data_IF_177507782208
#
_entry.id   IF_177507782208
#
_cell.length_a   1.000
_cell.length_b   1.000
_cell.length_c   1.000
_cell.angle_alpha   90.00
_cell.angle_beta   90.00
_cell.angle_gamma   90.00
#
_symmetry.space_group_name_H-M   'P 1'
#
loop_
_entity.id
_entity.type
_entity.pdbx_description
1 polymer ?
#
# COMPACT_ATOMS: atom_id res chain seq x y z
N UNK A 1 5.86 35.32 -74.26
CA UNK A 1 5.26 33.89 -74.22
C UNK A 1 4.47 33.04 -73.78
N UNK A 2 3.56 32.81 -74.75
CA UNK A 2 1.64 32.56 -74.37
C UNK A 2 2.41 30.68 -73.81
N UNK A 3 1.47 30.29 -72.64
CA UNK A 3 1.73 29.19 -72.12
C UNK A 3 0.54 28.48 -72.85
N UNK A 4 0.91 27.39 -73.84
CA UNK A 4 0.11 26.54 -73.89
C UNK A 4 -0.57 25.59 -72.98
N UNK A 5 -1.60 26.17 -72.69
CA UNK A 5 -2.68 25.28 -71.61
C UNK A 5 -3.29 24.06 -72.60
N UNK A 6 -2.48 22.91 -72.12
CA UNK A 6 -3.30 21.79 -72.76
C UNK A 6 -4.29 21.32 -72.48
N UNK A 7 -5.50 21.59 -73.19
CA UNK A 7 -7.39 21.25 -72.53
C UNK A 7 -7.75 19.85 -72.98
N UNK A 8 -6.67 18.41 -73.09
CA UNK A 8 -7.18 17.65 -73.07
C UNK A 8 -7.96 17.26 -71.63
N UNK A 9 -9.28 17.26 -72.41
CA UNK A 9 -10.33 16.51 -71.57
C UNK A 9 -10.19 15.07 -70.93
N UNK A 10 -10.20 14.67 -70.03
CA UNK A 10 -10.18 13.45 -69.75
C UNK A 10 -10.92 12.45 -70.94
N UNK A 11 -10.62 11.42 -71.46
CA UNK A 11 -11.34 10.48 -72.48
C UNK A 11 -12.47 9.50 -71.93
N UNK A 12 -13.34 9.43 -72.50
CA UNK A 12 -14.26 8.93 -71.96
C UNK A 12 -13.63 6.86 -71.02
N UNK A 13 -12.74 6.70 -71.29
CA UNK A 13 -11.80 5.46 -71.13
C UNK A 13 -11.54 5.76 -69.84
N UNK A 14 -10.38 6.24 -69.87
CA UNK A 14 -10.02 7.60 -68.53
C UNK A 14 -10.42 7.69 -67.43
N UNK A 15 -12.01 7.69 -67.45
CA UNK A 15 -12.75 8.43 -67.01
C UNK A 15 -13.67 6.82 -66.18
N UNK A 16 -13.41 5.88 -67.00
CA UNK A 16 -14.20 4.25 -66.66
C UNK A 16 -13.03 3.80 -66.00
N UNK A 17 -11.41 4.14 -65.88
CA UNK A 17 -10.36 3.45 -65.28
C UNK A 17 -10.03 3.80 -64.06
N UNK A 18 -9.93 5.54 -63.99
CA UNK A 18 -10.49 6.28 -62.90
C UNK A 18 -11.44 5.58 -61.82
N UNK A 19 -12.76 5.97 -62.43
CA UNK A 19 -13.60 5.13 -61.33
C UNK A 19 -13.48 3.74 -60.96
N UNK A 20 -13.11 2.52 -61.78
CA UNK A 20 -12.94 1.28 -61.18
C UNK A 20 -11.75 1.13 -60.24
N UNK A 21 -10.82 1.61 -60.22
CA UNK A 21 -9.49 1.83 -59.33
C UNK A 21 -10.62 2.52 -58.24
N UNK A 22 -10.57 3.62 -58.36
CA UNK A 22 -11.88 3.93 -56.92
C UNK A 22 -12.62 3.52 -56.54
N UNK A 23 -13.84 1.95 -56.93
CA UNK A 23 -14.21 1.87 -56.45
C UNK A 23 -14.08 0.88 -55.91
N UNK A 24 -11.96 -0.23 -55.99
CA UNK A 24 -11.48 -1.02 -55.69
C UNK A 24 -11.13 -0.36 -54.78
N UNK A 25 -10.60 0.29 -54.71
CA UNK A 25 -10.01 1.19 -53.16
C UNK A 25 -10.99 1.55 -52.26
N UNK A 26 -12.10 2.22 -52.90
CA UNK A 26 -13.47 2.19 -51.66
C UNK A 26 -13.65 0.62 -51.10
N UNK A 27 -13.74 -0.03 -51.81
CA UNK A 27 -14.16 -1.43 -50.95
C UNK A 27 -13.25 -1.98 -50.13
N UNK A 28 -11.84 -2.08 -50.69
CA UNK A 28 -10.91 -2.31 -49.72
C UNK A 28 -10.72 -1.15 -48.52
N UNK A 29 -10.54 -0.32 -48.48
CA UNK A 29 -10.75 0.66 -47.69
C UNK A 29 -11.63 0.60 -46.97
N UNK A 30 -13.38 0.07 -47.14
CA UNK A 30 -14.40 -0.05 -46.63
C UNK A 30 -14.23 -1.60 -45.90
N UNK A 31 -14.05 -2.78 -45.95
CA UNK A 31 -13.63 -3.95 -45.60
C UNK A 31 -12.70 -3.71 -44.92
N UNK A 32 -10.97 -2.49 -44.96
CA UNK A 32 -10.62 -2.84 -43.56
C UNK A 32 -11.05 -1.62 -42.33
N UNK A 33 -11.78 -0.78 -42.93
CA UNK A 33 -12.70 0.12 -41.47
C UNK A 33 -13.20 -0.87 -40.62
N UNK A 34 -14.87 -1.38 -41.22
CA UNK A 34 -15.37 -2.51 -40.70
C UNK A 34 -14.75 -3.43 -39.98
N UNK A 35 -13.66 -3.84 -40.38
CA UNK A 35 -12.82 -5.05 -40.03
C UNK A 35 -12.03 -4.53 -38.46
N UNK A 36 -11.85 -3.27 -38.70
CA UNK A 36 -10.86 -2.13 -37.45
C UNK A 36 -11.97 -2.00 -36.26
N UNK A 37 -13.20 -1.64 -36.79
CA UNK A 37 -14.27 -1.04 -36.05
C UNK A 37 -15.00 -2.96 -34.99
N UNK A 38 -14.99 -3.48 -36.12
CA UNK A 38 -15.05 -4.81 -35.23
C UNK A 38 -13.91 -5.46 -34.29
N UNK A 39 -13.16 -5.30 -34.58
CA UNK A 39 -12.11 -5.27 -33.53
C UNK A 39 -11.59 -4.29 -32.15
N UNK A 40 -12.10 -3.24 -32.71
CA UNK A 40 -12.56 -2.24 -31.44
C UNK A 40 -13.33 -2.57 -30.51
N UNK A 41 -14.98 -3.49 -31.04
CA UNK A 41 -15.94 -3.33 -30.35
C UNK A 41 -15.20 -4.69 -29.20
N UNK A 42 -14.60 -5.88 -30.00
CA UNK A 42 -14.35 -6.70 -29.59
C UNK A 42 -13.14 -6.31 -28.19
N UNK A 43 -12.50 -5.88 -28.60
CA UNK A 43 -11.51 -5.20 -27.68
C UNK A 43 -11.99 -4.70 -26.45
N UNK A 44 -12.78 -3.37 -26.50
CA UNK A 44 -13.66 -3.44 -25.82
C UNK A 44 -14.66 -3.88 -24.35
N UNK A 45 -15.45 -4.99 -25.54
CA UNK A 45 -15.81 -5.54 -25.06
C UNK A 45 -15.05 -6.57 -23.70
N UNK A 46 -14.00 -7.06 -24.51
CA UNK A 46 -13.11 -7.89 -23.94
C UNK A 46 -12.07 -7.30 -22.35
N UNK A 47 -11.96 -5.65 -22.68
CA UNK A 47 -11.60 -5.12 -21.91
C UNK A 47 -12.61 -4.55 -20.50
N UNK A 48 -13.79 -4.68 -21.29
CA UNK A 48 -15.10 -4.89 -20.30
C UNK A 48 -15.18 -6.14 -19.40
N UNK A 49 -14.99 -7.19 -19.97
CA UNK A 49 -15.36 -8.21 -19.16
C UNK A 49 -14.08 -8.53 -18.14
N UNK A 50 -13.07 -8.28 -18.62
CA UNK A 50 -11.67 -8.48 -17.85
C UNK A 50 -12.15 -7.68 -16.39
N UNK A 51 -12.39 -6.26 -16.44
CA UNK A 51 -12.26 -4.79 -15.40
C UNK A 51 -13.79 -5.55 -14.56
N UNK A 52 -14.66 -6.40 -15.33
CA UNK A 52 -15.58 -6.49 -14.22
C UNK A 52 -15.31 -7.54 -13.62
N UNK A 53 -14.51 -8.94 -14.23
CA UNK A 53 -14.20 -10.09 -13.29
C UNK A 53 -13.05 -9.71 -12.42
N UNK A 54 -12.34 -8.50 -12.69
CA UNK A 54 -11.26 -8.97 -11.80
C UNK A 54 -11.92 -7.52 -10.69
N UNK A 55 -12.65 -6.94 -10.90
CA UNK A 55 -13.36 -5.75 -9.74
C UNK A 55 -14.19 -6.60 -8.76
N UNK A 56 -14.76 -7.76 -9.51
CA UNK A 56 -15.32 -8.96 -8.40
C UNK A 56 -14.40 -9.71 -7.76
N UNK A 57 -13.17 -10.05 -8.24
CA UNK A 57 -12.28 -10.93 -7.72
C UNK A 57 -11.35 -9.95 -6.30
N UNK A 58 -11.36 -8.70 -6.70
CA UNK A 58 -10.67 -7.71 -5.84
C UNK A 58 -11.66 -7.49 -4.53
N UNK A 59 -13.23 -7.43 -4.96
CA UNK A 59 -14.34 -7.54 -3.59
C UNK A 59 -14.04 -9.09 -2.82
N UNK A 60 -13.95 -9.89 -3.27
CA UNK A 60 -14.02 -11.01 -2.63
C UNK A 60 -12.55 -11.16 -2.48
N UNK A 61 -11.91 -10.61 -2.70
CA UNK A 61 -10.48 -10.50 -1.89
C UNK A 61 -10.13 -9.94 -0.80
N UNK A 62 -10.64 -8.64 -0.83
CA UNK A 62 -11.04 -8.11 0.35
C UNK A 62 -11.32 -8.28 1.39
N UNK A 63 -12.68 -8.99 1.31
CA UNK A 63 -13.27 -9.83 1.85
C UNK A 63 -12.35 -11.03 2.54
N UNK A 64 -11.71 -12.18 1.58
CA UNK A 64 -11.32 -13.60 2.44
C UNK A 64 -9.86 -12.89 3.07
N UNK A 65 -9.16 -12.07 2.50
CA UNK A 65 -7.68 -11.81 3.02
C UNK A 65 -7.76 -11.13 3.97
N UNK A 66 -8.59 -10.65 4.75
CA UNK A 66 -9.03 -10.23 6.00
C UNK A 66 -9.44 -11.47 7.11
N UNK A 67 -10.27 -12.34 6.26
CA UNK A 67 -10.95 -13.42 7.41
C UNK A 67 -10.54 -13.98 7.99
N UNK A 68 -10.89 -14.55 9.19
CA UNK A 68 -10.33 -15.05 10.63
C UNK A 68 -10.81 -16.42 10.69
N UNK A 69 -11.82 -16.61 9.90
CA UNK A 69 -12.79 -18.34 9.21
C UNK A 69 -13.45 -18.19 8.49
N UNK A 70 -12.87 -19.04 7.59
CA UNK A 70 -13.74 -19.51 6.02
C UNK A 70 -13.99 -20.36 5.97
N UNK A 71 -15.31 -20.95 5.33
CA UNK A 71 -15.69 -22.57 4.98
C UNK A 71 -16.35 -22.23 3.68
N UNK A 72 -16.67 -23.59 3.34
CA UNK A 72 -17.02 -23.40 1.85
C UNK A 72 -17.82 -24.71 2.53
N UNK A 73 -19.34 -24.55 1.93
CA UNK A 73 -20.76 -25.88 2.08
C UNK A 73 -21.36 -25.37 1.13
N UNK A 74 -22.88 -26.10 0.54
CA UNK A 74 -23.89 -25.89 -0.09
C UNK A 74 -24.98 -25.22 0.75
N UNK A 75 -24.83 -25.13 2.20
CA UNK A 75 -25.83 -25.01 3.27
C UNK A 75 -26.29 -23.64 3.11
N UNK A 76 -27.44 -22.89 3.17
CA UNK A 76 -27.93 -21.65 3.04
C UNK A 76 -28.05 -20.67 4.37
N UNK A 77 -27.74 -22.04 5.56
CA UNK A 77 -27.50 -20.89 6.96
C UNK A 77 -25.96 -21.53 7.15
N UNK A 78 -25.86 -20.43 8.14
CA UNK A 78 -24.55 -20.45 8.75
C UNK A 78 -24.01 -21.24 9.35
N UNK A 79 -22.76 -21.82 9.16
CA UNK A 79 -22.00 -22.61 9.73
C UNK A 79 -22.21 -22.77 11.41
N UNK A 80 -22.29 -21.84 12.08
CA UNK A 80 -22.49 -21.86 13.73
C UNK A 80 -23.20 -20.39 14.11
N UNK A 81 -23.77 -20.09 15.16
CA UNK A 81 -23.88 -18.60 15.76
C UNK A 81 -23.26 -17.77 15.86
N UNK A 82 -22.11 -17.48 15.14
CA UNK A 82 -20.83 -16.37 14.99
C UNK A 82 -21.33 -15.52 13.70
N UNK A 83 -20.70 -14.50 14.08
CA UNK A 83 -21.17 -13.27 12.79
C UNK A 83 -20.47 -13.59 11.34
N UNK A 84 -20.88 -14.82 10.79
CA UNK A 84 -20.98 -14.92 9.43
C UNK A 84 -21.43 -14.14 8.62
N UNK A 85 -20.77 -13.97 7.17
CA UNK A 85 -20.81 -13.57 6.02
C UNK A 85 -20.90 -14.42 5.17
N UNK A 86 -21.31 -14.18 4.18
CA UNK A 86 -21.75 -15.35 3.06
C UNK A 86 -21.73 -14.78 1.70
N UNK A 87 -20.69 -15.18 0.68
CA UNK A 87 -20.22 -14.98 -0.86
C UNK A 87 -20.93 -16.11 -1.71
N UNK A 88 -21.66 -15.90 -2.63
CA UNK A 88 -22.42 -16.72 -3.63
C UNK A 88 -22.70 -16.30 -5.01
N UNK A 89 -22.73 -17.11 -5.97
CA UNK A 89 -23.59 -16.74 -7.10
C UNK A 89 -24.67 -16.87 -7.10
N UNK A 90 -25.37 -15.72 -7.45
CA UNK A 90 -27.31 -15.88 -8.27
C UNK A 90 -27.42 -15.73 -9.23
N UNK A 91 -28.32 -16.39 -10.22
CA UNK A 91 -29.12 -16.04 -11.53
C UNK A 91 -29.74 -14.78 -11.45
N UNK A 92 -29.47 -14.11 -12.07
CA UNK A 92 -30.40 -13.08 -12.31
C UNK A 92 -31.42 -13.51 -12.88
N UNK A 93 -32.70 -12.44 -13.40
CA UNK A 93 -33.77 -12.79 -14.59
C UNK A 93 -33.42 -13.08 -15.82
N UNK A 94 -32.06 -12.99 -16.30
CA UNK A 94 -32.00 -13.31 -17.82
C UNK A 94 -31.27 -14.49 -17.52
N UNK A 95 -30.62 -14.96 -16.51
CA UNK A 95 -30.57 -16.94 -16.23
C UNK A 95 -28.50 -16.21 -16.39
N UNK A 96 -28.22 -14.82 -15.62
CA UNK A 96 -26.73 -14.89 -15.66
C UNK A 96 -26.51 -14.46 -14.33
N UNK A 97 -25.26 -15.18 -14.10
CA UNK A 97 -24.63 -14.93 -12.89
C UNK A 97 -24.57 -13.80 -11.83
N UNK A 98 -24.69 -13.28 -10.84
CA UNK A 98 -24.29 -12.38 -10.05
C UNK A 98 -23.89 -12.54 -8.36
N UNK A 99 -22.50 -11.52 -8.25
CA UNK A 99 -22.35 -11.95 -6.83
C UNK A 99 -23.61 -11.44 -5.83
N UNK A 100 -23.51 -11.75 -4.89
CA UNK A 100 -24.35 -11.97 -3.48
C UNK A 100 -23.50 -11.85 -2.24
N UNK A 101 -23.68 -11.01 -1.63
CA UNK A 101 -23.31 -11.20 -0.44
C UNK A 101 -24.70 -11.03 0.74
N UNK A 102 -24.75 -11.77 1.86
CA UNK A 102 -25.81 -11.72 2.79
C UNK A 102 -26.89 -11.77 2.64
N UNK A 103 -27.18 -12.00 1.13
CA UNK A 103 -28.92 -12.12 0.68
C UNK A 103 -29.10 -10.52 -0.36
N UNK A 104 -28.31 -9.81 -0.86
CA UNK A 104 -28.00 -8.58 -0.92
C UNK A 104 -26.77 -8.75 -2.32
N UNK A 105 -27.21 -8.14 -3.66
CA UNK A 105 -26.44 -7.84 -4.59
C UNK A 105 -25.07 -6.97 -4.27
N UNK A 106 -23.63 -7.21 -4.60
CA UNK A 106 -22.79 -6.76 -4.38
C UNK A 106 -22.85 -5.47 -4.84
N UNK A 107 -22.74 -6.22 -6.29
CA UNK A 107 -22.72 -4.82 -7.47
C UNK A 107 -24.29 -4.53 -8.25
N UNK A 108 -24.75 -3.46 -9.16
CA UNK A 108 -26.02 -3.29 -9.81
C UNK A 108 -25.95 -3.92 -10.36
N UNK A 109 -26.51 -4.73 -11.62
CA UNK A 109 -26.75 -4.99 -12.88
C UNK A 109 -25.72 -4.18 -13.87
N UNK A 110 -26.00 -3.00 -13.94
CA UNK A 110 -25.35 -2.21 -14.58
C UNK A 110 -24.02 -2.39 -14.84
N UNK A 111 -23.27 -2.69 -13.38
CA UNK A 111 -21.87 -3.03 -13.39
C UNK A 111 -21.76 -4.03 -14.51
N UNK A 112 -22.50 -4.76 -14.52
CA UNK A 112 -22.02 -6.31 -15.60
C UNK A 112 -22.23 -5.50 -16.95
N UNK A 113 -21.84 -4.98 -17.74
CA UNK A 113 -22.23 -3.96 -18.87
C UNK A 113 -22.24 -4.87 -19.93
N UNK A 114 -21.80 -6.28 -19.67
CA UNK A 114 -21.99 -7.20 -21.17
C UNK A 114 -23.17 -8.56 -20.82
N UNK A 115 -23.48 -8.31 -19.59
CA UNK A 115 -23.75 -9.10 -19.43
C UNK A 115 -23.96 -10.45 -19.55
N UNK A 116 -22.71 -10.39 -19.46
CA UNK A 116 -22.14 -12.16 -19.44
C UNK A 116 -22.31 -13.24 -18.04
N UNK A 117 -22.29 -14.15 -18.07
CA UNK A 117 -22.64 -14.91 -16.95
C UNK A 117 -21.56 -15.30 -15.93
N UNK A 118 -21.27 -14.85 -14.86
CA UNK A 118 -20.67 -15.13 -14.24
C UNK A 118 -20.68 -16.58 -13.56
N UNK A 119 -19.43 -17.18 -13.11
CA UNK A 119 -19.39 -18.73 -12.52
C UNK A 119 -18.35 -18.00 -10.98
N UNK A 120 -18.15 -18.73 -10.37
CA UNK A 120 -17.01 -18.98 -9.22
C UNK A 120 -16.68 -20.40 -8.89
N UNK A 121 -15.43 -21.02 -8.75
CA UNK A 121 -15.37 -21.99 -8.70
C UNK A 121 -14.38 -21.90 -7.62
N UNK A 122 -14.58 -22.73 -5.85
CA UNK A 122 -13.95 -22.27 -5.14
C UNK A 122 -13.22 -23.81 -4.82
N UNK A 123 -11.71 -24.23 -4.39
CA UNK A 123 -11.04 -25.38 -4.00
C UNK A 123 -10.59 -25.32 -2.60
N UNK A 124 -10.58 -25.76 -1.65
CA UNK A 124 -10.16 -25.64 -0.47
C UNK A 124 -9.35 -26.75 0.13
N UNK A 125 -7.98 -27.10 0.31
CA UNK A 125 -7.47 -28.08 0.17
C UNK A 125 -7.01 -28.44 1.78
N UNK A 126 -7.38 -30.06 1.99
CA UNK A 126 -7.20 -30.83 3.21
C UNK A 126 -6.72 -31.25 3.39
N UNK A 127 -5.38 -31.31 3.20
CA UNK A 127 -4.07 -31.86 3.23
C UNK A 127 -3.02 -30.52 3.42
N UNK A 128 -3.02 -29.45 3.22
CA UNK A 128 -2.31 -28.15 3.78
C UNK A 128 -3.81 -27.27 3.83
N UNK A 129 -4.23 -27.30 5.24
CA UNK A 129 -5.27 -26.64 5.84
C UNK A 129 -5.45 -25.10 5.60
N UNK A 130 -4.28 -24.47 5.07
CA UNK A 130 -4.69 -22.86 4.67
C UNK A 130 -4.31 -22.64 3.44
N UNK A 131 -4.86 -23.41 2.58
CA UNK A 131 -4.61 -22.53 1.45
C UNK A 131 -6.50 -22.83 0.60
N UNK A 132 -6.61 -22.10 -0.30
CA UNK A 132 -8.10 -21.40 -1.30
C UNK A 132 -7.72 -20.83 -1.84
N UNK A 133 -8.23 -21.99 -3.04
CA UNK A 133 -7.88 -21.59 -4.83
C UNK A 133 -9.11 -20.97 -4.91
N UNK A 134 -9.31 -19.74 -5.61
CA UNK A 134 -10.53 -19.30 -5.66
C UNK A 134 -10.42 -18.82 -7.56
N UNK A 135 -11.31 -19.22 -8.75
CA UNK A 135 -11.26 -19.09 -9.84
C UNK A 135 -12.77 -18.26 -10.30
N UNK A 136 -12.75 -17.30 -11.12
CA UNK A 136 -14.11 -16.63 -11.04
C UNK A 136 -13.98 -16.58 -13.07
N UNK A 137 -14.67 -17.14 -13.51
CA UNK A 137 -15.10 -17.14 -14.91
C UNK A 137 -16.29 -15.76 -15.79
N UNK A 138 -16.42 -15.14 -16.91
CA UNK A 138 -16.85 -15.23 -17.32
C UNK A 138 -17.64 -16.21 -18.86
N UNK A 139 -18.97 -16.23 -19.16
CA UNK A 139 -19.32 -17.21 -19.84
C UNK A 139 -19.99 -16.81 -20.90
N UNK A 140 -20.31 -16.37 -22.13
CA UNK A 140 -21.03 -16.59 -23.04
C UNK A 140 -21.68 -17.28 -23.43
N UNK A 141 -22.97 -17.64 -23.35
CA UNK A 141 -23.06 -18.91 -23.68
C UNK A 141 -22.69 -20.53 -22.60
N UNK A 142 -21.63 -21.18 -23.85
CA UNK A 142 -21.01 -22.16 -22.58
C UNK A 142 -19.59 -21.81 -23.27
N UNK A 143 -19.49 -20.60 -24.11
CA UNK A 143 -17.89 -20.38 -24.02
C UNK A 143 -17.08 -19.44 -22.85
N UNK A 144 -15.72 -19.93 -22.26
CA UNK A 144 -15.38 -19.03 -21.11
C UNK A 144 -14.45 -17.93 -22.11
N UNK A 145 -14.96 -16.87 -21.95
CA UNK A 145 -14.64 -15.57 -22.45
C UNK A 145 -13.45 -14.65 -21.39
N UNK A 146 -13.46 -14.46 -20.60
CA UNK A 146 -12.14 -14.62 -19.71
C UNK A 146 -12.62 -15.20 -18.48
N UNK A 147 -11.36 -15.10 -17.84
CA UNK A 147 -10.99 -16.03 -16.61
C UNK A 147 -9.76 -15.51 -15.63
N UNK A 148 -10.17 -15.24 -14.09
CA UNK A 148 -9.26 -14.54 -13.80
C UNK A 148 -9.09 -16.13 -12.34
N UNK A 149 -7.94 -16.32 -11.47
CA UNK A 149 -8.08 -17.16 -10.36
C UNK A 149 -6.63 -16.30 -8.93
N UNK A 150 -6.95 -16.44 -7.99
CA UNK A 150 -6.47 -16.23 -7.10
C UNK A 150 -5.95 -17.52 -5.51
N UNK A 151 -5.04 -17.59 -5.21
CA UNK A 151 -4.77 -18.43 -4.21
C UNK A 151 -4.49 -17.34 -3.05
N UNK A 152 -5.49 -17.80 -1.73
CA UNK A 152 -5.38 -17.28 -0.65
C UNK A 152 -4.61 -18.20 0.37
N UNK A 153 -3.34 -17.81 0.73
CA UNK A 153 -2.90 -18.64 1.93
C UNK A 153 -3.30 -17.92 3.41
N UNK A 154 -3.84 -18.41 3.81
CA UNK A 154 -4.77 -18.62 4.98
C UNK A 154 -3.88 -18.59 6.27
N UNK A 155 -3.08 -17.69 6.53
CA UNK A 155 -2.19 -17.68 7.94
C UNK A 155 -2.60 -17.64 8.79
N UNK A 156 -3.83 -16.82 8.97
CA UNK A 156 -4.12 -15.41 10.04
C UNK A 156 -5.07 -16.22 10.57
N UNK A 157 -5.70 -17.71 10.74
CA UNK A 157 -6.47 -17.96 11.37
C UNK A 157 -6.08 -18.92 12.59
N UNK A 158 -6.66 -18.61 13.55
CA UNK A 158 -6.50 -19.21 15.18
C UNK A 158 -7.05 -20.92 15.17
N UNK A 159 -6.30 -21.53 15.15
CA UNK A 159 -6.32 -23.17 15.25
C UNK A 159 -6.63 -23.06 16.59
N UNK A 160 -8.31 -23.12 16.59
CA UNK A 160 -9.32 -23.78 17.39
C UNK A 160 -8.57 -25.64 17.80
N UNK A 161 -7.74 -25.98 18.22
CA UNK A 161 -7.29 -27.39 18.63
C UNK A 161 -8.90 -27.60 19.75
N UNK A 162 -9.45 -27.70 19.34
CA UNK A 162 -10.89 -28.28 20.39
C UNK A 162 -11.75 -28.45 19.03
N UNK A 163 -12.17 -30.45 19.04
CA UNK A 163 -13.09 -30.90 18.02
C UNK A 163 -12.28 -30.43 16.25
N UNK A 164 -12.40 -32.05 16.13
CA UNK A 164 -12.17 -32.58 15.00
C UNK A 164 -13.55 -32.23 14.12
N UNK A 165 -13.37 -31.28 13.09
CA UNK A 165 -13.83 -30.59 12.25
C UNK A 165 -12.91 -29.88 11.22
N UNK A 166 -12.43 -30.70 9.74
CA UNK A 166 -11.56 -30.35 9.04
C UNK A 166 -12.18 -28.67 8.45
N UNK A 167 -11.30 -27.61 8.65
CA UNK A 167 -11.76 -26.35 8.37
C UNK A 167 -12.37 -26.52 6.54
N UNK A 168 -12.24 -27.48 6.07
CA UNK A 168 -12.71 -28.05 4.37
C UNK A 168 -13.50 -29.35 4.80
N UNK A 169 -14.67 -29.61 5.43
CA UNK A 169 -15.46 -30.58 5.78
C UNK A 169 -16.23 -31.43 4.63
N UNK A 170 -16.74 -30.60 3.97
CA UNK A 170 -17.06 -30.84 2.53
C UNK A 170 -16.66 -30.18 1.40
N UNK A 171 -15.67 -30.29 1.12
CA UNK A 171 -14.91 -29.89 -0.38
C UNK A 171 -14.35 -31.02 -0.73
N UNK A 172 -14.59 -31.70 -2.00
CA UNK A 172 -14.27 -32.48 -3.05
C UNK A 172 -12.48 -31.83 -3.52
N UNK A 173 -11.64 -32.66 -3.29
CA UNK A 173 -10.60 -31.98 -3.88
C UNK A 173 -10.20 -31.73 -5.78
N UNK A 174 -11.99 -31.93 -6.40
CA UNK A 174 -11.93 -31.15 -7.44
C UNK A 174 -12.56 -30.21 -7.47
N UNK A 175 -12.72 -29.21 -8.53
CA UNK A 175 -13.27 -28.00 -8.55
C UNK A 175 -14.70 -28.91 -8.81
N UNK A 176 -15.44 -28.49 -8.22
CA UNK A 176 -17.19 -28.58 -8.49
C UNK A 176 -17.66 -27.45 -8.89
N UNK A 177 -17.97 -27.50 -10.16
CA UNK A 177 -18.47 -26.13 -11.04
C UNK A 177 -19.84 -25.92 -10.42
N UNK A 178 -20.27 -26.08 -9.56
CA UNK A 178 -21.76 -25.76 -8.52
C UNK A 178 -21.89 -24.55 -8.53
N UNK A 179 -23.13 -24.12 -8.94
CA UNK A 179 -23.50 -22.53 -8.81
C UNK A 179 -24.19 -22.54 -7.25
N UNK A 180 -24.19 -23.62 -6.36
CA UNK A 180 -24.90 -23.64 -5.11
C UNK A 180 -23.69 -23.24 -4.05
N UNK A 181 -22.59 -23.38 -4.21
CA UNK A 181 -21.40 -23.24 -3.59
C UNK A 181 -21.35 -21.62 -2.74
N UNK A 182 -21.76 -21.59 -1.21
CA UNK A 182 -21.32 -20.59 -0.40
C UNK A 182 -20.07 -20.52 0.08
N UNK A 183 -19.43 -19.29 0.16
CA UNK A 183 -17.99 -18.81 0.65
C UNK A 183 -18.63 -18.24 1.83
N UNK A 184 -18.32 -18.61 3.00
CA UNK A 184 -19.16 -18.35 4.43
C UNK A 184 -17.27 -17.62 4.97
N UNK A 185 -17.84 -16.83 5.68
CA UNK A 185 -16.49 -16.13 6.29
C UNK A 185 -16.95 -15.35 7.01
N UNK A 186 -15.93 -14.95 8.42
CA UNK A 186 -15.76 -14.37 9.35
C UNK A 186 -14.96 -13.04 9.30
N UNK A 187 -15.41 -11.72 8.92
CA UNK A 187 -14.07 -11.15 9.03
C UNK A 187 -14.05 -10.46 10.63
N UNK A 188 -13.03 -10.13 10.92
CA UNK A 188 -13.21 -9.28 11.91
C UNK A 188 -12.77 -7.87 11.00
N UNK A 189 -14.30 -7.05 11.73
CA UNK A 189 -13.68 -5.87 11.22
C UNK A 189 -12.46 -4.95 11.97
N UNK A 190 -11.79 -5.43 12.53
CA UNK A 190 -10.59 -5.20 12.63
C UNK A 190 -9.90 -4.77 10.99
N UNK A 191 -10.29 -4.97 10.11
CA UNK A 191 -9.35 -4.92 8.69
C UNK A 191 -10.14 -3.84 7.69
N UNK A 192 -10.84 -2.78 7.82
CA UNK A 192 -10.88 -2.51 6.40
C UNK A 192 -9.99 -1.93 5.55
N UNK A 193 -9.44 -2.98 4.33
CA UNK A 193 -8.82 -2.35 3.34
C UNK A 193 -9.68 -1.85 2.90
N UNK A 194 -8.84 -0.36 2.37
CA UNK A 194 -9.56 1.16 1.18
C UNK A 194 -9.83 0.44 0.07
N UNK A 195 -11.23 0.49 -0.08
CA UNK A 195 -11.51 1.25 -2.00
C UNK A 195 -11.86 2.11 -2.34
N UNK A 196 -10.84 3.21 -3.30
CA UNK A 196 -11.39 4.43 -3.21
C UNK A 196 -12.94 4.56 -3.99
N UNK A 197 -13.62 5.29 -2.89
CA UNK A 197 -14.31 6.52 -3.04
C UNK A 197 -15.50 6.24 -1.98
N UNK A 198 -15.13 6.47 -0.72
CA UNK A 198 -15.58 7.29 0.49
C UNK A 198 -14.75 7.37 1.16
N UNK A 199 -14.85 8.59 1.54
CA UNK A 199 -14.21 9.11 3.12
C UNK A 199 -15.14 8.31 4.33
N UNK A 200 -15.37 7.12 4.62
CA UNK A 200 -15.69 6.69 5.51
C UNK A 200 -14.61 6.81 6.50
N UNK A 201 -15.21 7.30 7.54
CA UNK A 201 -14.62 7.98 8.74
C UNK A 201 -14.28 7.07 9.56
N UNK A 202 -13.00 7.09 9.68
CA UNK A 202 -11.70 5.89 9.83
C UNK A 202 -12.44 5.86 11.76
N UNK A 203 -12.46 5.06 12.14
CA UNK A 203 -12.30 5.19 13.64
C UNK A 203 -11.54 6.03 14.37
N UNK A 204 -11.87 6.72 14.75
CA UNK A 204 -11.07 7.55 15.59
C UNK A 204 -10.15 6.78 16.54
N UNK A 205 -8.70 6.21 16.82
CA UNK A 205 -8.23 5.51 17.70
C UNK A 205 -6.63 5.89 17.44
N UNK A 206 -5.76 5.31 18.02
CA UNK A 206 -4.43 5.66 17.76
C UNK A 206 -4.08 5.03 15.94
N UNK A 207 -4.35 3.74 15.82
CA UNK A 207 -4.63 3.76 14.08
C UNK A 207 -4.38 4.76 13.30
N UNK A 208 -5.44 5.44 13.44
CA UNK A 208 -5.79 6.64 12.28
C UNK A 208 -4.42 7.98 12.78
N UNK A 209 -3.56 7.66 13.35
CA UNK A 209 -2.50 8.16 13.18
C UNK A 209 -1.09 7.83 12.21
N UNK A 210 -1.91 6.50 11.58
CA UNK A 210 -0.99 6.23 10.12
C UNK A 210 -0.83 7.47 9.23
N UNK A 211 -2.35 8.07 9.18
CA UNK A 211 -2.52 8.96 8.25
C UNK A 211 -1.21 9.96 8.72
N UNK A 212 -0.96 10.14 9.51
CA UNK A 212 0.14 11.40 9.90
C UNK A 212 1.35 11.25 9.30
N UNK A 213 1.72 9.85 8.48
CA UNK A 213 2.97 9.54 8.05
C UNK A 213 3.21 10.49 6.74
N UNK A 214 4.40 10.94 6.69
CA UNK A 214 5.24 11.78 5.30
C UNK A 214 6.09 11.40 5.88
N UNK A 215 7.19 12.02 4.27
CA UNK A 215 8.39 12.09 3.81
C UNK A 215 9.46 12.78 5.36
N UNK A 216 8.27 13.84 5.77
CA UNK A 216 8.98 14.36 6.94
C UNK A 216 9.48 13.55 8.08
N UNK A 217 8.33 12.63 8.34
CA UNK A 217 8.58 12.14 9.60
C UNK A 217 8.48 10.98 9.58
N UNK A 218 8.47 10.05 8.48
CA UNK A 218 8.85 8.55 8.15
C UNK A 218 10.40 8.24 8.39
N UNK A 219 10.99 7.51 8.74
CA UNK A 219 12.55 6.86 9.32
C UNK A 219 12.37 5.38 8.82
N UNK A 220 11.88 4.77 8.06
CA UNK A 220 11.94 3.28 7.55
C UNK A 220 11.50 2.75 8.77
N UNK A 221 12.65 1.19 8.67
CA UNK A 221 12.71 0.65 9.58
C UNK A 221 13.28 1.09 10.92
N UNK A 222 13.13 0.60 12.39
CA UNK A 222 13.87 1.00 13.18
C UNK A 222 15.70 0.47 12.91
N UNK A 223 16.41 0.79 13.38
CA UNK A 223 17.39 0.62 13.43
C UNK A 223 18.51 0.98 15.29
N UNK A 224 18.90 -0.01 15.64
CA UNK A 224 19.78 -0.24 16.67
C UNK A 224 20.84 1.19 16.85
N UNK A 225 21.13 1.85 18.16
CA UNK A 225 21.83 3.16 17.43
C UNK A 225 21.57 4.25 17.06
N UNK A 226 20.53 4.04 16.04
CA UNK A 226 20.03 5.38 15.41
C UNK A 226 19.59 6.60 16.13
N UNK A 227 19.93 7.82 16.18
CA UNK A 227 19.60 8.81 16.83
C UNK A 227 18.04 9.18 16.17
N UNK A 228 17.07 9.60 16.92
CA UNK A 228 15.46 10.20 16.74
C UNK A 228 14.72 11.21 17.31
N UNK A 229 14.22 12.10 16.50
CA UNK A 229 13.21 13.10 16.95
C UNK A 229 11.96 12.48 17.60
N UNK A 230 11.50 13.23 18.84
CA UNK A 230 9.85 13.39 18.68
C UNK A 230 9.26 13.51 17.52
N UNK A 231 8.26 12.76 17.09
CA UNK A 231 7.41 12.72 16.02
C UNK A 231 8.10 11.96 14.84
N UNK A 232 9.04 11.53 14.97
CA UNK A 232 9.24 10.50 14.08
C UNK A 232 8.55 9.17 14.35
N UNK A 233 8.15 8.55 12.98
CA UNK A 233 7.80 7.26 12.81
C UNK A 233 8.99 5.86 12.23
N UNK A 234 8.87 4.94 12.66
CA UNK A 234 9.62 3.77 12.17
C UNK A 234 8.77 2.91 12.29
N UNK A 235 8.99 1.76 11.79
CA UNK A 235 8.50 0.49 11.21
C UNK A 235 9.57 -0.53 12.57
N UNK A 236 8.78 -1.39 13.17
CA UNK A 236 9.37 -2.60 13.96
C UNK A 236 8.47 -3.50 14.53
N UNK A 237 8.95 -4.54 14.34
CA UNK A 237 8.38 -5.95 14.46
C UNK A 237 6.80 -6.20 13.81
N UNK A 238 6.45 -5.52 12.78
CA UNK A 238 5.20 -5.71 12.28
C UNK A 238 4.65 -4.54 12.73
N UNK A 239 5.12 -3.43 12.81
CA UNK A 239 4.01 -2.24 13.43
C UNK A 239 4.79 -1.13 13.04
N UNK A 240 4.03 -0.04 12.86
CA UNK A 240 4.46 1.72 13.16
C UNK A 240 4.20 1.63 14.62
N UNK A 241 5.56 2.81 14.72
CA UNK A 241 5.87 2.95 15.97
C UNK A 241 6.17 4.84 15.66
N UNK A 242 5.68 5.60 16.44
CA UNK A 242 6.10 7.31 16.95
C UNK A 242 6.65 7.40 18.03
N UNK A 243 7.93 8.11 18.00
CA UNK A 243 8.59 8.50 19.09
C UNK A 243 7.37 9.53 19.95
N UNK A 244 7.54 9.79 20.97
CA UNK A 244 6.29 11.17 21.50
C UNK A 244 7.50 11.70 22.46
N UNK A 245 8.61 11.16 22.50
CA UNK A 245 9.52 11.96 23.67
C UNK A 245 11.36 12.23 22.68
N UNK A 246 11.70 13.45 22.91
CA UNK A 246 12.78 13.74 22.46
C UNK A 246 13.67 12.81 23.15
N UNK A 247 14.31 12.16 22.68
CA UNK A 247 15.20 10.61 23.22
C UNK A 247 16.31 10.68 22.19
N UNK A 248 17.27 11.19 22.02
CA UNK A 248 18.56 10.69 21.17
C UNK A 248 18.99 9.42 21.21
N UNK A 249 18.87 8.33 22.52
CA UNK A 249 19.10 7.03 22.30
C UNK A 249 18.00 6.12 22.68
N UNK A 250 16.81 6.18 22.04
CA UNK A 250 15.53 5.65 21.64
C UNK A 250 15.96 3.77 21.78
N UNK A 251 15.82 3.10 22.64
CA UNK A 251 15.82 1.90 23.16
C UNK A 251 14.34 1.53 22.10
N UNK A 252 14.86 -0.08 21.48
CA UNK A 252 13.72 -0.83 20.43
C UNK A 252 12.49 -0.19 20.58
N UNK A 253 11.17 0.08 19.87
CA UNK A 253 9.97 0.05 20.73
C UNK A 253 9.47 -0.93 21.20
N UNK A 254 9.91 -2.04 20.86
CA UNK A 254 9.11 -2.93 21.24
C UNK A 254 9.57 -4.05 22.15
N UNK A 255 10.66 -3.25 23.06
CA UNK A 255 11.34 -3.82 24.32
C UNK A 255 11.32 -2.84 25.25
N UNK A 256 10.79 -1.41 24.83
CA UNK A 256 10.90 -0.38 25.57
C UNK A 256 9.92 -0.38 26.86
N UNK A 257 10.49 -0.78 27.74
CA UNK A 257 9.69 -0.55 29.00
C UNK A 257 9.44 0.87 29.92
N UNK A 258 10.17 1.97 29.13
CA UNK A 258 10.39 3.63 29.19
C UNK A 258 9.22 3.92 28.38
N UNK A 259 8.71 3.37 28.08
CA UNK A 259 7.33 3.99 26.62
C UNK A 259 7.72 5.57 26.15
N UNK A 260 8.83 5.71 25.54
CA UNK A 260 9.15 5.97 24.69
C UNK A 260 8.22 6.54 23.12
N UNK A 261 7.42 4.91 22.83
CA UNK A 261 7.58 4.89 21.76
C UNK A 261 5.99 5.12 22.02
N UNK A 262 4.86 5.49 20.73
CA UNK A 262 3.40 4.69 20.51
C UNK A 262 3.41 4.25 19.59
N UNK A 263 2.49 2.52 19.76
CA UNK A 263 2.19 1.91 18.47
C UNK A 263 1.17 2.46 17.61
N UNK A 264 1.01 2.45 16.73
CA UNK A 264 0.37 3.08 16.17
C UNK A 264 -0.74 1.80 15.96
N UNK A 265 -1.54 1.56 16.36
CA UNK A 265 -2.53 0.43 16.69
C UNK A 265 -3.37 0.85 17.34
N UNK A 266 -5.14 0.24 16.76
CA UNK A 266 -5.88 0.54 17.59
C UNK A 266 -6.20 -0.07 18.63
N UNK A 267 -5.41 -1.01 19.09
CA UNK A 267 -5.18 -2.51 20.30
C UNK A 267 -4.24 -1.51 21.28
N UNK A 268 -4.73 -1.69 22.46
CA UNK A 268 -3.88 -1.49 24.11
C UNK A 268 -2.87 -2.08 23.67
N UNK A 269 -1.84 -1.43 24.15
CA UNK A 269 -0.79 -2.40 24.11
C UNK A 269 -0.03 -1.61 25.35
N UNK A 270 0.90 -2.45 26.60
CA UNK A 270 1.56 -2.15 27.21
C UNK A 270 2.97 -1.42 27.41
N UNK A 271 3.60 -1.40 25.72
CA UNK A 271 4.82 -0.87 25.86
C UNK A 271 4.58 0.09 25.08
N UNK A 272 3.55 0.21 24.97
CA UNK A 272 3.39 1.71 23.57
C UNK A 272 2.59 2.67 24.93
N UNK A 273 3.26 3.82 24.70
CA UNK A 273 2.99 5.42 25.07
C UNK A 273 1.64 6.00 24.53
N UNK A 274 1.12 6.27 25.71
CA UNK A 274 0.03 7.44 24.78
C UNK A 274 0.10 8.84 25.33
N UNK A 275 -0.94 10.03 24.07
CA UNK A 275 -1.11 11.20 24.67
C UNK A 275 -1.91 11.16 24.65
N UNK A 276 -3.02 12.77 25.86
CA UNK A 276 -4.05 12.93 26.12
C UNK A 276 -4.92 12.82 24.66
N UNK A 277 -6.17 12.58 24.63
CA UNK A 277 -6.85 12.10 23.77
C UNK A 277 -6.68 11.14 23.11
N UNK A 278 -5.68 10.12 22.77
CA UNK A 278 -5.72 8.91 21.94
C UNK A 278 -6.75 8.38 22.87
N UNK A 279 -7.28 7.07 21.86
CA UNK A 279 -8.66 6.57 22.10
C UNK A 279 -7.63 5.38 21.26
N UNK A 280 -8.08 4.10 22.24
CA UNK A 280 -7.47 2.48 22.28
C UNK A 280 -8.85 1.41 22.39
N UNK A 281 -9.04 0.48 21.83
CA UNK A 281 -9.79 -0.87 22.21
C UNK A 281 -8.79 -1.49 23.18
N UNK A 282 -9.54 -1.78 24.26
CA UNK A 282 -8.76 -3.22 25.14
C UNK A 282 -9.59 -3.84 25.31
N UNK A 283 -8.87 -5.31 24.50
CA UNK A 283 -9.51 -6.52 23.90
C UNK A 283 -10.18 -7.58 25.36
N UNK A 284 -9.55 -7.06 26.55
CA UNK A 284 -9.72 -7.85 27.49
C UNK A 284 -11.28 -7.51 28.10
N UNK A 285 -11.60 -6.11 27.92
CA UNK A 285 -12.97 -5.92 28.17
C UNK A 285 -13.86 -5.61 27.04
N UNK A 286 -13.55 -6.22 25.80
CA UNK A 286 -13.80 -5.23 24.95
C UNK A 286 -14.37 -3.95 24.44
N UNK A 287 -13.77 -3.19 25.09
CA UNK A 287 -13.88 -1.82 25.47
C UNK A 287 -13.16 -0.70 24.34
N UNK A 288 -13.92 0.44 24.07
CA UNK A 288 -13.04 1.25 23.50
C UNK A 288 -12.70 2.51 25.42
N UNK A 289 -11.51 3.08 25.16
CA UNK A 289 -11.14 4.09 26.47
C UNK A 289 -10.28 5.07 25.65
N UNK A 290 -10.37 6.22 26.36
CA UNK A 290 -10.05 7.19 26.17
C UNK A 290 -8.82 8.00 26.83
N UNK A 291 -7.92 8.05 26.41
CA UNK A 291 -6.70 8.55 27.45
C UNK A 291 -6.98 9.65 28.02
N UNK A 292 -7.23 10.20 28.95
CA UNK A 292 -7.10 11.58 29.79
C UNK A 292 -6.15 12.37 30.26
N UNK A 293 -4.71 11.53 29.85
CA UNK A 293 -3.33 12.70 30.01
C UNK A 293 -2.40 12.47 29.44
N UNK A 294 -0.91 12.59 29.47
CA UNK A 294 -0.35 11.62 28.49
C UNK A 294 0.84 11.10 29.97
N UNK A 295 0.77 9.35 29.05
CA UNK A 295 1.49 8.80 29.62
C UNK A 295 3.01 8.22 28.92
N UNK A 296 3.82 8.77 29.34
CA UNK A 296 5.05 8.78 28.82
C UNK A 296 6.26 8.88 29.88
N UNK A 297 7.35 8.10 29.62
CA UNK A 297 8.36 8.18 30.30
C UNK A 297 8.03 7.97 31.90
N UNK A 298 7.25 7.18 32.24
CA UNK A 298 6.13 6.56 33.72
C UNK A 298 7.35 5.78 34.66
N UNK A 299 8.87 5.46 34.32
CA UNK A 299 9.41 4.91 35.38
C UNK A 299 9.47 3.99 35.72
N UNK A 300 11.11 2.75 35.34
CA UNK A 300 11.13 1.48 35.61
C UNK A 300 11.00 1.49 37.27
N UNK A 301 9.77 1.08 37.67
CA UNK A 301 9.39 0.38 38.55
C UNK A 301 10.06 -0.99 38.45
N UNK A 302 10.36 -1.98 38.82
CA UNK A 302 10.50 -3.22 38.25
C UNK A 302 9.23 -4.25 39.07
N UNK A 303 8.23 -4.14 38.37
CA UNK A 303 7.00 -4.87 38.26
C UNK A 303 6.52 -4.46 36.69
N UNK A 304 6.13 -6.22 36.10
CA UNK A 304 5.87 -6.17 34.80
C UNK A 304 3.73 -5.76 35.07
N UNK A 305 3.59 -5.21 35.76
CA UNK A 305 2.40 -4.94 36.54
C UNK A 305 1.65 -4.28 34.96
N UNK A 306 0.51 -4.11 34.59
CA UNK A 306 -0.42 -3.52 34.30
C UNK A 306 -1.13 -1.79 34.84
N UNK A 307 -0.09 -1.74 35.67
CA UNK A 307 -0.85 -0.57 36.14
C UNK A 307 -1.49 0.51 36.19
N UNK A 308 -1.21 0.61 34.85
CA UNK A 308 -1.37 2.01 33.91
C UNK A 308 -2.64 1.22 32.36
N UNK A 309 -2.76 -0.16 32.82
CA UNK A 309 -3.86 -0.44 31.51
C UNK A 309 -5.76 0.29 31.76
N UNK A 310 -6.23 0.11 31.11
CA UNK A 310 -7.95 0.72 31.53
C UNK A 310 -8.19 0.30 32.47
N UNK A 311 -8.18 -0.93 32.98
CA UNK A 311 -8.92 -1.67 33.77
C UNK A 311 -8.30 -1.38 35.35
N UNK A 312 -7.43 -0.35 35.49
CA UNK A 312 -6.74 0.22 36.90
C UNK A 312 -6.44 -0.55 37.77
N UNK A 313 -5.26 -0.26 38.11
CA UNK A 313 -5.03 -0.97 39.88
C UNK A 313 -5.99 0.16 41.02
N UNK A 314 -6.84 -1.13 41.33
CA UNK A 314 -7.30 -0.59 42.85
C UNK A 314 -7.29 0.81 43.44
N UNK A 315 -8.22 1.67 42.48
CA UNK A 315 -8.97 2.25 42.68
C UNK A 315 -8.02 4.05 43.26
N UNK A 316 -7.03 3.93 42.50
CA UNK A 316 -5.93 5.43 41.99
C UNK A 316 -5.48 5.85 41.22
N UNK A 317 -6.55 6.64 40.55
CA UNK A 317 -6.05 7.38 39.16
C UNK A 317 -6.45 6.32 37.96
N UNK A 318 -7.93 6.37 37.55
CA UNK A 318 -8.13 6.09 36.00
C UNK A 318 -7.44 7.03 35.10
N UNK A 319 -6.26 6.69 34.60
CA UNK A 319 -5.64 7.28 33.57
C UNK A 319 -6.94 7.57 32.21
N UNK A 320 -7.44 6.83 32.03
CA UNK A 320 -8.57 6.43 30.98
C UNK A 320 -9.93 6.57 31.11
N UNK A 321 -10.74 7.10 30.11
CA UNK A 321 -12.14 7.04 30.56
C UNK A 321 -12.44 6.00 28.81
N UNK A 322 -13.31 5.85 30.58
CA UNK A 322 -14.71 4.62 29.68
C UNK A 322 -15.44 5.19 28.64
N UNK A 323 -15.61 4.81 26.94
CA UNK A 323 -16.51 5.11 25.83
C UNK A 323 -17.35 3.98 26.01
N UNK A 324 -17.03 2.76 25.49
CA UNK A 324 -18.22 1.43 25.48
C UNK A 324 -17.77 0.64 24.37
N UNK A 325 -18.55 -0.61 23.81
CA UNK A 325 -18.35 -1.75 23.10
C UNK A 325 -18.29 -0.53 21.83
N UNK A 326 -18.53 0.50 21.51
CA UNK A 326 -18.71 0.78 20.44
C UNK A 326 -17.78 2.57 20.25
N UNK A 327 -17.42 2.53 19.23
CA UNK A 327 -16.21 3.58 19.07
C UNK A 327 -17.73 5.30 19.14
N UNK A 328 -17.47 6.06 19.97
CA UNK A 328 -18.86 7.06 19.56
C UNK A 328 -17.86 8.47 19.66
N UNK A 329 -16.55 8.45 19.44
CA UNK A 329 -16.03 9.91 19.42
C UNK A 329 -15.80 10.16 17.83
N UNK A 330 -16.46 11.83 17.25
CA UNK A 330 -16.70 11.88 16.74
C UNK A 330 -15.26 13.11 15.64
N UNK A 331 -14.57 13.62 16.68
CA UNK A 331 -13.69 14.93 16.83
C UNK A 331 -12.33 13.83 16.91
N UNK A 332 -11.60 14.25 15.93
CA UNK A 332 -10.33 13.69 16.29
C UNK A 332 -9.38 15.02 16.92
N UNK A 333 -8.41 14.68 17.86
CA UNK A 333 -7.75 15.66 18.27
C UNK A 333 -6.45 15.47 18.11
N UNK A 334 -5.88 14.10 17.42
CA UNK A 334 -4.40 14.45 16.82
C UNK A 334 -4.36 14.98 15.98
N UNK A 335 -3.03 15.99 15.80
CA UNK A 335 -2.64 17.35 14.91
C UNK A 335 -1.56 16.24 14.40
N UNK A 336 -1.87 16.13 13.07
CA UNK A 336 -0.39 15.51 12.34
C UNK A 336 0.33 17.00 11.88
N UNK A 337 0.23 18.50 12.00
CA UNK A 337 0.62 19.37 11.59
C UNK A 337 1.52 19.83 12.63
N UNK A 338 1.65 19.48 13.56
CA UNK A 338 2.44 20.12 14.34
C UNK A 338 3.43 19.43 14.40
N UNK A 339 3.99 18.09 14.26
CA UNK A 339 4.83 17.09 13.92
C UNK A 339 6.06 17.32 12.88
N UNK A 340 5.11 18.11 11.90
CA UNK A 340 6.01 17.80 10.27
C UNK A 340 6.05 19.06 9.88
N UNK A 341 5.58 20.27 10.21
CA UNK A 341 5.86 21.73 9.81
C UNK A 341 7.16 21.85 10.42
N UNK A 342 7.95 22.10 11.51
CA UNK A 342 8.87 22.18 11.98
C UNK A 342 10.25 21.71 11.08
N UNK A 343 10.28 21.04 10.22
CA UNK A 343 10.72 19.82 9.44
C UNK A 343 11.29 20.43 8.19
N UNK A 344 12.99 20.40 8.06
CA UNK A 344 13.54 20.73 6.15
C UNK A 344 13.02 19.72 5.63
N UNK A 345 13.30 20.33 3.98
CA UNK A 345 12.76 19.29 3.32
C UNK A 345 14.48 19.01 2.51
N UNK A 346 14.20 17.10 2.98
CA UNK A 346 15.31 16.56 2.12
C UNK A 346 15.40 15.72 1.01
N UNK A 347 16.75 14.84 0.80
CA UNK A 347 16.26 14.57 -0.82
C UNK A 347 15.30 13.70 -1.17
N UNK A 348 14.47 13.14 0.22
CA UNK A 348 13.35 12.22 0.40
C UNK A 348 11.96 12.43 -0.11
N UNK A 349 12.00 14.25 0.08
CA UNK A 349 10.78 15.23 -0.69
C UNK A 349 10.83 14.91 -2.14
N UNK A 350 11.93 15.07 -2.52
CA UNK A 350 11.49 14.37 -4.34
C UNK A 350 10.48 13.75 -4.44
N UNK A 351 10.61 12.68 -3.46
CA UNK A 351 9.37 11.76 -3.98
C UNK A 351 7.97 12.84 -4.01
N UNK A 352 7.68 13.83 -3.23
CA UNK A 352 6.82 14.74 -2.55
C UNK A 352 6.18 15.11 -4.76
N UNK A 353 7.20 15.42 -5.42
CA UNK A 353 6.93 15.70 -6.62
C UNK A 353 5.99 14.71 -7.72
N UNK A 354 6.12 13.76 -7.57
CA UNK A 354 5.40 12.95 -7.75
C UNK A 354 3.78 12.30 -7.80
N UNK A 355 3.45 12.39 -8.36
CA UNK A 355 1.80 11.66 -8.17
C UNK A 355 1.96 10.25 -7.56
N UNK A 356 0.65 9.66 -6.86
CA UNK A 356 1.01 8.10 -6.60
C UNK A 356 0.71 7.34 -7.60
N UNK A 357 0.25 7.87 -8.66
CA UNK A 357 0.28 7.08 -9.79
C UNK A 357 1.54 6.25 -10.31
N UNK A 358 2.66 7.91 -10.49
CA UNK A 358 3.99 7.57 -10.65
C UNK A 358 4.32 7.14 -9.97
N UNK A 359 4.59 7.23 -8.63
CA UNK A 359 5.44 6.96 -7.40
C UNK A 359 4.93 4.98 -7.87
N UNK A 360 3.51 4.29 -7.91
CA UNK A 360 3.23 2.99 -8.28
C UNK A 360 3.68 2.73 -9.60
N UNK A 361 4.01 3.35 -10.28
CA UNK A 361 5.13 3.03 -11.42
C UNK A 361 6.28 2.70 -11.44
N UNK A 362 6.68 3.29 -10.68
CA UNK A 362 8.33 3.10 -10.32
C UNK A 362 8.48 1.68 -10.56
N UNK A 363 9.73 1.36 -11.59
CA UNK A 363 9.94 -0.16 -11.63
C UNK A 363 10.98 -0.13 -10.80
N UNK A 364 11.00 -1.37 -10.42
CA UNK A 364 11.74 -2.79 -9.49
C UNK A 364 13.26 -2.13 -10.65
N UNK A 365 14.43 -2.43 -9.70
CA UNK A 365 15.91 -2.30 -10.16
C UNK A 365 15.82 -4.03 -10.79
N UNK A 366 16.38 -3.87 -12.23
CA UNK A 366 16.65 -4.73 -12.77
C UNK A 366 18.73 -5.11 -13.10
N UNK A 367 19.08 -5.69 -12.56
CA UNK A 367 20.60 -5.98 -12.47
C UNK A 367 20.99 -6.27 -13.85
N UNK A 368 20.60 -6.62 -14.79
CA UNK A 368 20.92 -7.01 -16.27
C UNK A 368 20.59 -5.73 -17.20
N UNK A 369 19.87 -4.24 -16.63
CA UNK A 369 19.80 -3.61 -17.42
C UNK A 369 21.27 -2.34 -16.96
N UNK A 370 21.66 -1.88 -18.19
CA UNK A 370 23.18 -1.32 -18.29
C UNK A 370 22.68 0.12 -18.30
N UNK A 371 21.50 0.53 -18.99
CA UNK A 371 21.40 1.87 -19.68
C UNK A 371 20.45 3.18 -18.73
N UNK A 372 20.42 2.63 -17.88
CA UNK A 372 19.84 3.43 -16.84
C UNK A 372 20.09 4.92 -16.62
N UNK A 373 19.84 6.21 -17.06
CA UNK A 373 19.69 7.65 -17.33
C UNK A 373 19.58 8.68 -16.04
N UNK A 374 19.88 9.49 -16.23
CA UNK A 374 19.99 10.86 -15.28
C UNK A 374 18.50 10.65 -15.21
N UNK A 375 18.10 10.73 -14.22
CA UNK A 375 16.58 11.14 -13.99
C UNK A 375 15.58 10.00 -13.91
N UNK A 376 16.20 9.03 -13.84
CA UNK A 376 15.44 7.47 -13.58
C UNK A 376 14.97 7.06 -12.71
N UNK A 377 14.00 7.19 -12.01
CA UNK A 377 13.83 6.25 -10.60
C UNK A 377 13.46 4.92 -11.04
N UNK A 378 14.14 4.46 -9.59
CA UNK A 378 13.76 2.81 -9.25
C UNK A 378 13.30 2.35 -7.74
N UNK A 379 13.33 1.21 -7.62
CA UNK A 379 12.76 0.36 -6.19
C UNK A 379 13.67 -0.68 -6.12
N UNK A 380 13.96 -0.50 -4.64
CA UNK A 380 14.25 -2.32 -4.82
C UNK A 380 13.72 -2.36 -3.18
N UNK A 381 12.95 -3.48 -3.14
CA UNK A 381 12.52 -4.38 -1.82
C UNK A 381 13.68 -4.39 -1.10
N UNK A 382 13.13 -3.98 0.24
CA UNK A 382 14.07 -4.43 1.53
C UNK A 382 13.57 -5.37 2.47
N UNK A 383 14.31 -5.68 3.27
CA UNK A 383 13.45 -6.85 3.84
C UNK A 383 12.12 -6.83 4.42
N UNK A 384 11.13 -7.36 4.69
CA UNK A 384 9.74 -7.45 4.94
C UNK A 384 9.25 -6.68 4.24
N UNK A 385 9.25 -6.76 2.68
CA UNK A 385 8.68 -6.13 1.80
C UNK A 385 8.00 -4.52 1.57
N UNK A 386 9.23 -3.76 2.03
CA UNK A 386 9.14 -2.38 2.04
C UNK A 386 10.14 -2.00 0.69
N UNK A 387 9.61 -1.19 -0.17
CA UNK A 387 10.24 -0.43 -1.02
C UNK A 387 11.20 0.82 -0.68
N UNK A 388 12.47 0.98 -1.22
CA UNK A 388 13.33 1.95 -0.94
C UNK A 388 13.59 2.18 -2.16
N UNK A 389 13.50 3.56 -2.41
CA UNK A 389 13.40 4.39 -3.40
C UNK A 389 14.82 5.05 -3.80
N UNK A 390 15.26 4.73 -4.78
CA UNK A 390 16.40 6.02 -5.49
C UNK A 390 16.05 6.43 -7.08
N UNK A 391 17.10 7.45 -7.48
CA UNK A 391 16.95 8.41 -8.00
C UNK A 391 18.33 8.23 -8.96
N UNK A 392 18.39 8.07 -10.12
CA UNK A 392 19.89 8.40 -11.10
C UNK A 392 19.96 9.86 -11.20
N UNK A 393 21.31 10.40 -10.57
CA UNK A 393 21.38 11.77 -10.05
C UNK A 393 22.55 12.20 -10.83
N UNK A 394 23.80 11.43 -11.42
CA UNK A 394 25.02 11.51 -11.97
C UNK A 394 25.43 10.29 -12.12
N UNK A 395 26.14 10.36 -13.42
CA UNK A 395 26.83 9.24 -14.12
C UNK A 395 27.41 8.53 -13.19
N UNK A 396 27.68 7.33 -13.39
CA UNK A 396 27.94 6.61 -12.50
C UNK A 396 28.28 4.88 -12.76
N UNK A 397 29.39 3.92 -12.36
CA UNK A 397 29.34 2.33 -12.37
C UNK A 397 28.45 1.98 -11.26
N UNK A 398 27.74 1.12 -11.51
CA UNK A 398 27.25 0.02 -10.53
C UNK A 398 25.92 0.16 -9.75
N UNK A 399 25.26 -0.61 -9.07
CA UNK A 399 23.76 -0.64 -9.27
C UNK A 399 23.23 0.31 -7.56
N UNK A 400 21.95 0.99 -7.30
CA UNK A 400 21.53 1.55 -6.60
C UNK A 400 22.05 1.23 -5.17
N UNK A 401 22.47 1.87 -4.45
CA UNK A 401 23.35 2.06 -3.03
C UNK A 401 24.46 1.14 -2.67
N UNK A 402 25.21 0.73 -3.45
CA UNK A 402 26.32 0.01 -4.05
C UNK A 402 27.52 1.36 -3.72
N UNK A 403 27.32 2.32 -4.01
CA UNK A 403 28.29 3.24 -3.57
C UNK A 403 28.34 4.64 -4.18
N UNK A 404 28.62 5.75 -3.39
CA UNK A 404 28.35 7.19 -3.97
C UNK A 404 28.35 7.09 -5.32
N UNK A 405 29.62 6.96 -5.82
CA UNK A 405 30.05 6.46 -7.05
C UNK A 405 29.37 6.09 -8.13
N UNK A 406 28.11 5.42 -7.86
CA UNK A 406 27.47 4.41 -8.58
C UNK A 406 26.51 5.61 -9.06
N UNK A 407 26.61 6.52 -8.43
CA UNK A 407 25.29 8.00 -9.24
C UNK A 407 24.57 7.97 -8.74
N UNK A 408 24.02 6.92 -7.85
CA UNK A 408 22.39 6.86 -7.31
C UNK A 408 22.55 7.58 -6.40
N UNK A 409 21.35 7.91 -6.25
CA UNK A 409 20.89 8.80 -4.93
C UNK A 409 19.74 8.27 -4.11
N UNK A 410 20.11 8.29 -3.14
CA UNK A 410 19.19 7.04 -1.83
C UNK A 410 18.21 8.06 -1.45
N UNK A 411 16.14 8.00 -1.77
CA UNK A 411 15.42 8.76 -1.65
C UNK A 411 15.21 8.20 0.04
N UNK A 412 15.73 9.05 0.86
CA UNK A 412 15.64 8.45 2.11
C UNK A 412 15.74 10.11 2.59
N UNK A 413 15.45 10.37 4.09
CA UNK A 413 15.73 11.44 4.99
C UNK A 413 17.57 11.75 5.88
N UNK A 414 17.77 10.24 5.94
CA UNK A 414 18.88 10.16 6.77
C UNK A 414 20.49 10.26 5.61
N UNK A 415 21.72 10.63 5.97
CA UNK A 415 22.43 10.83 5.11
C UNK A 415 23.02 8.94 5.04
N UNK A 416 23.30 8.67 3.92
CA UNK A 416 23.56 7.39 3.58
C UNK A 416 25.08 7.20 2.76
N UNK A 417 26.25 6.92 3.59
CA UNK A 417 27.32 6.61 2.77
C UNK A 417 27.49 6.24 1.16
N UNK A 418 26.86 5.25 0.86
CA UNK A 418 26.67 4.88 -0.22
C UNK A 418 25.93 5.42 -1.17
N UNK A 419 24.97 6.95 -1.09
CA UNK A 419 24.46 7.68 -2.17
C UNK A 419 25.19 8.75 -2.26
N UNK A 420 24.78 8.96 -3.93
CA UNK A 420 24.96 10.26 -4.44
C UNK A 420 24.20 11.74 -3.85
N UNK A 421 24.53 12.74 -4.24
CA UNK A 421 24.26 14.30 -3.37
C UNK A 421 24.19 15.17 -4.52
N UNK A 422 23.03 15.75 -5.13
CA UNK A 422 23.62 16.91 -5.92
C UNK A 422 23.87 17.89 -4.86
N UNK A 423 24.77 19.41 -5.31
CA UNK A 423 24.94 20.44 -4.84
C UNK A 423 23.42 21.16 -4.15
N UNK A 424 23.06 21.54 -3.23
CA UNK A 424 22.27 21.91 -1.91
C UNK A 424 20.79 21.07 -1.82
N UNK A 425 21.31 19.42 -1.77
CA UNK A 425 20.63 18.38 -1.35
C UNK A 425 20.80 18.66 0.00
N UNK A 426 19.44 18.07 0.83
CA UNK A 426 19.67 18.31 2.25
C UNK A 426 19.24 16.78 2.61
N UNK A 427 20.36 16.56 3.92
CA UNK A 427 20.22 15.20 4.48
C UNK A 427 20.14 15.35 5.92
N UNK A 428 19.10 14.25 6.62
CA UNK A 428 19.20 14.44 8.47
C UNK A 428 20.86 13.54 8.79
N UNK A 429 21.61 13.95 9.50
CA UNK A 429 22.65 13.28 9.74
C UNK A 429 22.31 12.33 11.68
N UNK A 430 22.08 11.44 11.17
CA UNK A 430 21.77 10.55 12.45
C UNK A 430 22.95 9.51 13.20
N UNK A 431 23.94 9.87 12.61
CA UNK A 431 25.04 8.97 13.39
C UNK A 431 25.65 9.95 14.06
N UNK A 432 25.47 11.17 14.52
CA UNK A 432 26.31 11.86 15.85
C UNK A 432 25.37 12.55 17.14
N UNK A 433 26.35 12.35 18.24
CA UNK A 433 25.30 12.92 19.34
C UNK A 433 24.32 13.54 19.36
N UNK A 434 24.44 14.59 18.59
CA UNK A 434 23.33 15.31 17.83
C UNK A 434 22.74 15.28 16.79
N UNK A 435 21.26 15.79 16.33
CA UNK A 435 20.82 15.73 15.15
C UNK A 435 20.54 16.46 14.37
N UNK A 436 20.65 16.76 13.39
CA UNK A 436 21.27 17.97 12.10
C UNK A 436 20.94 17.56 11.25
N UNK A 437 20.94 19.16 10.25
CA UNK A 437 20.59 18.86 8.94
C UNK A 437 22.31 18.83 8.24
N UNK A 438 22.64 18.02 6.86
CA UNK A 438 23.47 18.38 6.27
C UNK A 438 23.12 19.02 5.18
N UNK A 439 23.89 19.90 4.32
CA UNK A 439 23.69 20.59 2.98
C UNK A 439 24.59 20.36 1.97
N UNK A 440 24.60 19.68 0.92
CA UNK A 440 25.69 19.19 -0.06
C UNK A 440 26.09 20.64 -0.65
N UNK A 441 27.26 21.30 -0.44
CA UNK A 441 28.25 22.00 -0.94
C UNK A 441 28.20 22.05 -2.29
N UNK A 442 28.46 21.07 -2.98
CA UNK A 442 28.83 20.17 -4.18
C UNK A 442 28.01 19.22 -4.84
N UNK A 443 28.38 18.35 -5.92
CA UNK A 443 27.79 17.04 -6.31
C UNK A 443 28.67 16.56 -5.64
N UNK A 444 28.24 15.21 -5.58
CA UNK A 444 28.79 14.14 -4.22
C UNK A 444 28.69 12.92 -5.28
N UNK A 445 29.85 12.37 -5.40
CA UNK A 445 29.53 10.90 -5.93
C UNK A 445 30.71 9.81 -5.80
N UNK A 446 31.37 10.49 -4.50
CA UNK A 446 32.71 9.49 -4.02
C UNK A 446 32.56 9.50 -2.22
N UNK A 447 33.73 8.97 -1.55
CA UNK A 447 33.28 9.15 -0.21
C UNK A 447 33.26 10.19 0.38
N UNK A 448 32.04 10.45 0.85
CA UNK A 448 31.31 11.36 1.15
C UNK A 448 30.41 11.34 2.82
N UNK A 449 31.75 10.78 3.48
CA UNK A 449 31.79 10.58 4.93
C UNK A 449 31.77 12.13 5.92
N UNK A 450 30.84 12.43 6.46
CA UNK A 450 31.14 13.47 7.19
C UNK A 450 31.90 13.35 8.23
N UNK A 451 33.68 13.27 8.04
CA UNK A 451 34.40 12.98 8.57
C UNK A 451 34.64 14.22 9.52
N UNK A 452 34.41 14.50 10.72
CA UNK A 452 34.66 15.35 11.86
C UNK A 452 33.09 16.34 11.99
N UNK A 453 32.21 16.13 12.73
CA UNK A 453 31.39 17.03 13.83
C UNK A 453 32.20 16.88 15.33
N UNK A 454 31.89 18.28 15.96
CA UNK A 454 31.52 19.06 15.71
C UNK A 454 32.40 20.39 15.77
N UNK A 455 33.16 21.07 14.49
CA UNK A 455 32.97 22.12 14.40
C UNK A 455 32.89 21.77 12.29
N UNK A 456 32.04 22.99 12.23
CA UNK A 456 31.84 23.72 10.78
C UNK A 456 32.95 24.46 10.59
N UNK A 457 32.95 24.58 9.21
CA UNK A 457 33.63 25.75 8.20
C UNK A 457 34.94 26.24 8.56
N UNK A 458 35.77 25.32 8.50
CA UNK A 458 37.33 25.83 8.06
C UNK A 458 36.88 26.72 6.73
N UNK A 459 37.19 28.03 6.64
CA UNK A 459 37.39 29.04 6.12
C UNK A 459 39.02 29.13 5.28
N UNK A 460 39.66 28.83 4.37
CA UNK A 460 40.86 29.20 4.03
C UNK A 460 40.74 30.04 2.97
N UNK A 461 41.48 31.57 3.03
CA UNK A 461 41.08 32.40 2.52
C UNK A 461 40.45 32.91 1.88
N UNK A 462 38.89 32.90 2.72
CA UNK A 462 37.80 33.27 1.98
C UNK A 462 37.17 32.34 1.09
N UNK A 463 37.40 31.05 0.91
CA UNK A 463 36.82 29.61 0.25
C UNK A 463 36.88 28.95 1.14
N UNK A 464 35.42 28.02 0.87
CA UNK A 464 35.23 26.80 2.08
C UNK A 464 36.29 26.01 1.17
N UNK A 465 36.74 25.00 2.42
CA UNK A 465 38.38 24.01 1.99
C UNK A 465 37.16 22.96 1.07
N UNK A 466 37.70 22.64 0.06
CA UNK A 466 37.43 21.94 -0.91
C UNK A 466 37.28 20.34 -0.26
N UNK A 467 37.96 20.48 0.61
CA UNK A 467 37.58 18.91 1.48
C UNK A 467 36.43 18.24 2.24
N UNK A 468 35.71 19.53 2.48
CA UNK A 468 34.38 19.71 3.22
C UNK A 468 33.16 19.26 2.29
N UNK A 469 32.37 18.69 1.74
CA UNK A 469 31.56 18.25 1.20
C UNK A 469 29.65 18.62 2.05
N UNK A 470 29.93 18.82 3.33
CA UNK A 470 28.78 19.24 3.59
C UNK A 470 29.13 20.54 4.37
N UNK A 471 27.82 21.75 4.51
CA UNK A 471 27.29 22.48 5.65
C UNK A 471 26.66 22.30 6.60
N UNK A 472 26.24 22.68 7.61
CA UNK A 472 25.07 22.35 8.53
C UNK A 472 24.30 23.26 7.93
N UNK A 473 22.42 23.24 8.43
CA UNK A 473 21.85 23.79 7.90
C UNK A 473 20.54 24.19 9.91
N UNK A 474 20.76 25.46 9.61
CA UNK A 474 20.66 25.99 11.04
C UNK A 474 18.64 25.94 11.20
#
# INVERSE_FOLDING_TARGET
>A
MIKKVNNKGMTLVEIVVVLLIASIIMTITGGILVNSLGYFDKTTQNSLDKQTVDGVLDFISSEITYATDVRINESQSAPDDNAWHCLYIVKNNKSKGRLYRDGKSVFDDDYYMNNRDLQMDVRGFTSNGYRLDLTLKYLKGTEEVYSTKKTFELVNFNIHTASETTLFSNVSETADSNSNLRLWYIKDDSSKGNSENDKTDSEITVAKQVECINTKNNRGDYVEGRHYSKGDFVYCNGSWWQLIQDKSNATSPDKSKARWWKKIDKNYSPLSAYTKGDIVFFEKEQCYYQCLQDMYSMGVGSDSSDGYAPDGFNGKQTYWKYIGPKNTVTKDVHNCDDISIRRTDTVLNKLDQLTESQINSIPKYDVNKTDYKIGDYIYNEEKNGIKQYYLKVLDGSGGPGSSASSGWQILSRDWNKNSAYLKGDIVLYSEAQDLGYLKAMQNINKDNNPTTWPHMLEIVNGNPNPNYFWSTVN
#
